data_IF_536711078136
#
_entry.id   IF_536711078136
#
_cell.length_a   1.000
_cell.length_b   1.000
_cell.length_c   1.000
_cell.angle_alpha   90.00
_cell.angle_beta   90.00
_cell.angle_gamma   90.00
#
_symmetry.space_group_name_H-M   'P 1'
#
loop_
_entity.id
_entity.type
_entity.pdbx_description
1 polymer ?
#
# COMPACT_ATOMS: atom_id res chain seq x y z
N UNK A 1 39.22 9.17 28.31
CA UNK A 1 38.89 7.21 28.49
C UNK A 1 38.16 7.27 29.79
N UNK A 2 37.32 6.91 29.21
CA UNK A 2 36.24 6.09 30.28
C UNK A 2 36.91 5.28 31.13
N UNK A 3 37.34 4.88 32.52
CA UNK A 3 38.24 4.03 32.64
C UNK A 3 36.96 2.73 33.62
N UNK A 4 37.39 1.64 33.25
CA UNK A 4 36.28 0.46 33.88
C UNK A 4 36.26 0.62 35.09
N UNK A 5 35.24 0.61 36.02
CA UNK A 5 35.38 0.39 37.22
C UNK A 5 35.80 -0.81 38.25
N UNK A 6 34.84 -1.41 37.51
CA UNK A 6 34.74 -3.29 38.19
C UNK A 6 35.17 -4.54 37.14
N UNK A 7 34.96 -4.00 35.85
CA UNK A 7 34.82 -4.95 34.87
C UNK A 7 35.63 -4.35 33.63
N UNK A 8 36.50 -5.46 32.92
CA UNK A 8 36.84 -5.04 32.19
C UNK A 8 37.33 -6.54 30.58
N UNK A 9 36.36 -6.10 29.56
CA UNK A 9 36.00 -7.01 28.74
C UNK A 9 37.71 -6.97 27.69
N UNK A 10 37.91 -8.76 28.23
CA UNK A 10 39.84 -8.79 27.45
C UNK A 10 39.41 -9.47 25.76
N UNK A 11 38.09 -9.87 25.32
CA UNK A 11 38.20 -10.96 24.13
C UNK A 11 37.10 -11.43 23.72
N UNK A 12 37.14 -12.60 23.13
CA UNK A 12 35.81 -13.13 22.77
C UNK A 12 36.93 -14.63 22.33
N UNK A 13 36.12 -15.92 22.98
CA UNK A 13 36.08 -17.36 22.52
C UNK A 13 35.16 -18.13 22.14
N UNK A 14 35.99 -18.94 21.25
CA UNK A 14 34.83 -19.72 20.50
C UNK A 14 35.21 -21.08 20.41
N UNK A 15 34.73 -21.62 21.64
CA UNK A 15 34.73 -22.97 21.57
C UNK A 15 32.93 -23.86 20.52
N UNK A 16 32.26 -24.21 21.59
CA UNK A 16 30.72 -24.26 20.97
C UNK A 16 29.91 -23.03 20.56
N UNK A 17 30.11 -21.77 21.57
CA UNK A 17 29.13 -20.97 21.92
C UNK A 17 29.68 -19.63 22.02
N UNK A 18 29.53 -18.48 20.82
CA UNK A 18 30.95 -17.59 21.31
C UNK A 18 30.59 -16.60 22.79
N UNK A 19 31.40 -16.41 23.98
CA UNK A 19 31.74 -16.27 24.84
C UNK A 19 32.19 -15.44 25.33
N UNK A 20 31.93 -14.24 25.87
CA UNK A 20 33.10 -13.56 25.92
C UNK A 20 33.39 -12.93 27.61
N UNK A 21 35.20 -12.71 27.56
CA UNK A 21 35.91 -12.75 28.19
C UNK A 21 36.01 -11.28 29.07
N UNK A 22 35.83 -11.64 30.47
CA UNK A 22 35.50 -10.56 31.39
C UNK A 22 36.57 -10.46 32.46
N UNK A 23 37.45 -10.05 33.00
CA UNK A 23 38.23 -9.60 34.18
C UNK A 23 37.25 -9.45 35.12
N UNK A 24 37.52 -9.15 36.28
CA UNK A 24 37.13 -8.83 37.51
C UNK A 24 38.17 -7.39 38.10
N UNK A 25 37.96 -6.31 37.89
CA UNK A 25 39.60 -5.78 38.41
C UNK A 25 39.67 -5.78 39.52
N UNK A 26 38.76 -5.77 40.61
CA UNK A 26 39.28 -6.10 41.96
C UNK A 26 39.84 -7.82 42.12
N UNK A 27 39.52 -8.49 41.90
CA UNK A 27 40.35 -10.09 42.10
C UNK A 27 40.79 -10.44 41.07
N UNK A 28 40.93 -10.02 39.78
CA UNK A 28 42.06 -10.54 38.39
C UNK A 28 41.42 -11.71 38.04
N UNK A 29 39.85 -12.51 38.58
CA UNK A 29 39.42 -13.79 38.18
C UNK A 29 38.68 -13.27 36.44
N UNK A 30 39.22 -14.51 36.18
CA UNK A 30 38.51 -14.22 34.76
C UNK A 30 36.88 -15.03 35.08
N UNK A 31 36.49 -14.24 33.83
CA UNK A 31 35.00 -15.29 33.78
C UNK A 31 34.81 -15.46 31.91
N UNK A 32 33.88 -16.07 31.42
CA UNK A 32 33.87 -16.55 30.39
C UNK A 32 32.05 -16.56 30.78
N UNK A 33 31.28 -15.59 29.46
CA UNK A 33 30.09 -15.25 29.95
C UNK A 33 29.29 -15.04 28.43
N UNK A 34 28.11 -16.31 28.37
CA UNK A 34 27.25 -16.23 27.08
C UNK A 34 27.45 -14.57 26.63
N UNK A 35 27.05 -14.23 25.31
CA UNK A 35 27.09 -13.15 24.17
C UNK A 35 25.59 -12.83 24.71
N UNK A 36 24.33 -13.55 25.40
CA UNK A 36 22.49 -12.80 25.22
C UNK A 36 22.71 -12.54 26.97
N UNK A 37 23.58 -13.51 27.20
CA UNK A 37 23.55 -13.16 29.25
C UNK A 37 24.38 -12.06 29.55
N UNK A 38 25.59 -11.80 28.57
CA UNK A 38 26.37 -10.65 29.23
C UNK A 38 25.53 -9.32 28.74
N UNK A 39 24.45 -9.12 27.41
CA UNK A 39 23.61 -7.71 26.78
C UNK A 39 22.91 -7.93 28.46
N UNK A 40 22.17 -8.64 29.15
CA UNK A 40 21.51 -8.47 30.13
C UNK A 40 21.59 -8.05 31.47
N UNK A 41 23.07 -8.46 31.50
CA UNK A 41 23.93 -8.41 33.02
C UNK A 41 23.99 -6.94 33.08
N UNK A 42 24.25 -6.84 34.76
CA UNK A 42 24.91 -5.67 35.06
C UNK A 42 26.21 -5.27 34.71
N UNK A 43 26.96 -6.07 34.04
CA UNK A 43 28.45 -6.12 33.42
C UNK A 43 27.90 -4.93 32.53
N UNK A 44 27.60 -4.98 32.14
CA UNK A 44 27.12 -4.46 30.96
C UNK A 44 27.44 -2.76 31.12
N UNK A 45 26.64 -2.42 31.98
CA UNK A 45 26.69 -1.05 32.18
C UNK A 45 27.93 -0.63 33.12
N UNK A 46 29.23 -1.33 33.32
CA UNK A 46 30.55 -0.79 33.73
C UNK A 46 31.86 -0.94 32.55
N UNK A 47 31.03 -1.13 31.39
CA UNK A 47 31.80 -1.55 29.64
C UNK A 47 32.19 0.03 29.34
N UNK A 48 33.02 0.18 28.77
CA UNK A 48 33.18 1.03 28.12
C UNK A 48 32.79 1.32 26.62
N UNK A 49 32.46 2.39 26.28
CA UNK A 49 32.16 2.61 24.75
C UNK A 49 32.69 1.69 23.60
N UNK A 50 34.01 1.77 23.62
CA UNK A 50 34.40 0.89 22.61
C UNK A 50 34.82 -0.99 22.75
N UNK A 51 34.27 -0.99 24.15
CA UNK A 51 33.46 -2.85 24.44
C UNK A 51 32.36 -2.85 24.37
N UNK A 52 31.57 -1.84 24.57
CA UNK A 52 30.04 -2.24 23.98
C UNK A 52 30.36 -2.27 22.85
N UNK A 53 30.91 -1.36 22.11
CA UNK A 53 30.70 -1.41 20.29
C UNK A 53 30.95 -2.70 19.82
N UNK A 54 32.11 -3.36 20.57
CA UNK A 54 33.08 -4.69 20.25
C UNK A 54 31.78 -5.74 20.52
N UNK A 55 31.23 -6.06 21.64
CA UNK A 55 30.22 -6.93 21.68
C UNK A 55 29.24 -6.57 20.79
N UNK A 56 28.32 -5.43 20.91
CA UNK A 56 27.24 -5.11 19.62
C UNK A 56 27.74 -5.81 18.25
N UNK A 57 29.02 -5.49 18.13
CA UNK A 57 29.51 -6.15 16.78
C UNK A 57 29.57 -7.45 16.59
N UNK A 58 29.95 -8.06 17.58
CA UNK A 58 29.84 -9.53 17.80
C UNK A 58 28.69 -10.46 17.65
N UNK A 59 27.78 -9.30 18.90
CA UNK A 59 26.53 -9.95 19.15
C UNK A 59 25.43 -9.88 17.56
N UNK A 60 25.70 -8.95 17.02
CA UNK A 60 24.64 -8.48 15.65
C UNK A 60 26.02 -9.34 14.52
N UNK A 61 26.80 -9.72 14.91
CA UNK A 61 27.44 -10.11 13.42
C UNK A 61 27.75 -11.57 13.25
N UNK A 62 27.07 -12.42 14.01
CA UNK A 62 26.86 -13.74 13.82
C UNK A 62 25.95 -14.17 12.52
N UNK A 63 25.84 -15.14 11.83
CA UNK A 63 25.47 -16.00 10.50
C UNK A 63 23.31 -15.82 11.23
N UNK A 64 23.07 -16.33 12.73
CA UNK A 64 22.56 -16.62 13.62
C UNK A 64 21.18 -15.46 14.07
N UNK A 65 21.88 -14.28 13.65
CA UNK A 65 21.24 -13.22 14.79
C UNK A 65 20.03 -12.35 13.59
N UNK A 66 18.89 -12.53 13.65
CA UNK A 66 17.57 -12.18 12.71
C UNK A 66 17.87 -10.45 12.41
N UNK A 67 18.70 -10.00 11.68
CA UNK A 67 18.72 -8.50 11.29
C UNK A 67 17.68 -7.59 11.23
N UNK A 68 17.13 -6.91 11.56
CA UNK A 68 16.11 -5.97 11.48
C UNK A 68 15.81 -5.96 10.26
N UNK A 69 16.74 -6.35 8.98
CA UNK A 69 16.16 -6.42 7.53
C UNK A 69 16.13 -8.06 7.25
N UNK A 70 16.23 -9.02 7.99
CA UNK A 70 15.86 -10.46 7.81
C UNK A 70 14.20 -9.93 7.85
N UNK A 71 13.82 -8.92 9.22
CA UNK A 71 12.66 -9.04 10.11
C UNK A 71 11.86 -7.96 8.93
N UNK A 72 12.79 -7.39 7.93
CA UNK A 72 12.35 -6.36 7.03
C UNK A 72 11.64 -7.43 5.29
N UNK A 73 12.13 -7.94 5.32
CA UNK A 73 12.20 -9.42 4.28
C UNK A 73 10.55 -10.05 4.67
N UNK A 74 10.00 -9.09 4.03
CA UNK A 74 7.89 -9.11 4.32
C UNK A 74 8.07 -10.45 3.51
N UNK A 75 7.37 -11.73 4.07
CA UNK A 75 7.01 -12.82 3.33
C UNK A 75 6.75 -12.70 2.08
N UNK A 76 7.19 -13.68 0.99
CA UNK A 76 6.81 -13.72 -0.65
C UNK A 76 5.51 -13.41 -0.52
N UNK A 77 4.40 -13.89 0.55
CA UNK A 77 2.71 -13.83 0.55
C UNK A 77 2.70 -12.82 0.90
N UNK A 78 3.32 -11.45 1.46
CA UNK A 78 2.78 -10.06 0.80
C UNK A 78 2.96 -9.50 0.08
N UNK A 79 4.43 -9.69 -0.39
CA UNK A 79 4.56 -9.43 -1.84
C UNK A 79 3.31 -9.89 -2.67
N UNK A 80 3.08 -10.73 -3.02
CA UNK A 80 1.73 -11.70 -3.89
C UNK A 80 1.20 -11.29 -3.44
N UNK A 81 0.43 -10.66 -2.12
CA UNK A 81 -1.14 -10.35 -1.46
C UNK A 81 -0.77 -8.36 -2.60
N UNK A 82 0.53 -7.72 -2.57
CA UNK A 82 0.48 -6.73 -2.94
C UNK A 82 0.12 -6.39 -4.59
N UNK A 83 0.91 -7.47 -4.97
CA UNK A 83 0.59 -7.63 -6.48
C UNK A 83 -0.97 -8.28 -6.92
N UNK A 84 -1.30 -8.83 -6.21
CA UNK A 84 -2.72 -9.46 -6.55
C UNK A 84 -3.39 -8.20 -6.41
N UNK A 85 -3.27 -7.13 -4.91
CA UNK A 85 -4.37 -6.04 -5.13
C UNK A 85 -4.27 -5.27 -6.38
N UNK A 86 -2.70 -4.71 -7.04
CA UNK A 86 -2.46 -4.05 -7.53
C UNK A 86 -3.11 -4.57 -9.11
N UNK A 87 -3.28 -5.65 -9.26
CA UNK A 87 -3.66 -6.34 -10.40
C UNK A 87 -4.86 -6.29 -10.53
N UNK A 88 -5.72 -6.43 -9.54
CA UNK A 88 -7.62 -6.66 -9.29
C UNK A 88 -7.82 -4.90 -9.50
N UNK A 89 -6.86 -3.98 -9.14
CA UNK A 89 -7.14 -2.37 -9.02
C UNK A 89 -6.85 -1.99 -10.59
N UNK A 90 -5.77 -2.30 -11.10
CA UNK A 90 -5.76 -2.13 -12.71
C UNK A 90 -6.75 -2.52 -13.18
N UNK A 91 -7.28 -3.64 -13.25
CA UNK A 91 -8.55 -4.23 -13.50
C UNK A 91 -9.79 -3.68 -13.99
N UNK A 92 -10.01 -3.18 -12.49
CA UNK A 92 -11.05 -2.60 -12.05
C UNK A 92 -11.19 -0.91 -12.76
N UNK A 93 -10.20 -0.74 -12.55
CA UNK A 93 -9.35 0.40 -13.35
C UNK A 93 -9.81 0.62 -15.12
N UNK A 94 -9.42 -0.55 -15.87
CA UNK A 94 -9.38 -0.57 -17.06
C UNK A 94 -11.21 -0.79 -17.22
N UNK A 95 -12.05 -2.01 -16.89
CA UNK A 95 -13.50 -2.25 -16.38
C UNK A 95 -14.31 -1.04 -16.44
N UNK A 96 -13.78 0.04 -15.51
CA UNK A 96 -14.44 1.55 -15.12
C UNK A 96 -14.10 2.37 -16.13
N UNK A 97 -13.13 2.59 -17.00
CA UNK A 97 -13.06 3.04 -18.11
C UNK A 97 -13.82 2.44 -19.26
N UNK A 98 -13.36 1.52 -19.89
CA UNK A 98 -14.87 0.71 -20.55
C UNK A 98 -16.65 1.11 -20.72
N UNK A 99 -16.82 0.54 -18.82
CA UNK A 99 -17.95 1.26 -18.60
C UNK A 99 -18.30 2.65 -18.43
N UNK A 100 -17.26 3.19 -18.78
CA UNK A 100 -18.31 4.93 -18.66
C UNK A 100 -18.19 5.18 -20.02
N UNK A 101 -18.44 3.95 -20.97
CA UNK A 101 -18.89 5.09 -22.34
C UNK A 101 -20.50 5.10 -22.66
N UNK A 102 -20.95 4.11 -21.80
CA UNK A 102 -22.63 3.64 -21.89
C UNK A 102 -22.94 3.78 -20.85
N UNK A 103 -23.79 5.39 -21.03
CA UNK A 103 -25.08 5.86 -20.25
C UNK A 103 -26.25 4.67 -19.92
N UNK A 104 -26.56 4.61 -18.90
CA UNK A 104 -27.89 4.36 -18.30
C UNK A 104 -28.48 4.90 -17.52
N UNK A 105 -29.56 4.93 -17.95
CA UNK A 105 -30.75 5.39 -17.16
C UNK A 105 -31.50 4.80 -15.82
N UNK A 106 -31.36 5.33 -14.98
CA UNK A 106 -31.78 4.64 -13.47
C UNK A 106 -33.26 4.82 -13.31
N UNK A 107 -34.56 4.07 -13.35
CA UNK A 107 -35.91 4.59 -13.65
C UNK A 107 -36.16 5.06 -12.54
N UNK A 108 -35.77 4.29 -11.20
CA UNK A 108 -36.48 4.75 -9.66
C UNK A 108 -35.66 6.31 -9.56
N UNK A 109 -34.91 6.61 -10.11
CA UNK A 109 -34.15 8.08 -9.64
C UNK A 109 -34.14 8.97 -10.85
N UNK A 110 -34.49 8.91 -12.27
CA UNK A 110 -34.60 9.27 -13.22
C UNK A 110 -32.94 10.15 -13.05
N UNK A 111 -31.93 9.16 -13.43
CA UNK A 111 -30.48 9.84 -13.43
C UNK A 111 -29.77 9.04 -14.41
N UNK A 112 -29.21 9.98 -15.18
CA UNK A 112 -28.17 9.09 -16.50
C UNK A 112 -27.11 9.02 -15.61
N UNK A 113 -26.57 7.93 -15.18
CA UNK A 113 -25.34 7.69 -15.14
C UNK A 113 -24.57 6.98 -15.86
N UNK A 114 -23.12 6.76 -15.81
CA UNK A 114 -22.21 5.54 -16.61
C UNK A 114 -22.13 4.42 -15.75
N UNK A 115 -22.25 3.21 -15.68
CA UNK A 115 -21.78 1.88 -14.97
C UNK A 115 -20.94 1.79 -14.11
N UNK A 116 -19.78 2.65 -14.87
CA UNK A 116 -18.53 3.07 -13.75
C UNK A 116 -19.09 3.86 -12.39
N UNK A 117 -19.96 4.37 -12.18
CA UNK A 117 -19.87 4.60 -10.91
C UNK A 117 -19.83 3.56 -10.17
N UNK A 118 -20.47 2.11 -10.53
CA UNK A 118 -20.17 1.27 -9.76
C UNK A 118 -19.10 0.51 -9.28
N UNK A 119 -18.22 0.62 -10.43
CA UNK A 119 -17.04 -0.18 -10.03
C UNK A 119 -15.72 0.66 -9.58
N UNK A 120 -15.48 1.82 -10.04
CA UNK A 120 -14.39 3.22 -10.10
C UNK A 120 -14.26 3.15 -8.30
N UNK A 121 -15.82 3.02 -7.50
CA UNK A 121 -15.42 3.22 -5.70
C UNK A 121 -14.23 2.21 -5.45
N UNK A 122 -14.44 1.32 -5.91
CA UNK A 122 -14.08 -0.11 -5.37
C UNK A 122 -12.45 0.48 -5.66
N UNK A 123 -11.93 1.07 -6.84
CA UNK A 123 -10.42 1.43 -6.67
C UNK A 123 -10.36 2.18 -5.44
N UNK A 124 -11.05 3.18 -4.81
CA UNK A 124 -10.64 4.12 -3.35
C UNK A 124 -10.15 2.62 -2.22
N UNK A 125 -10.71 1.81 -2.23
CA UNK A 125 -11.20 0.78 -1.25
C UNK A 125 -9.70 0.05 -1.45
N UNK A 126 -9.49 -0.14 -2.95
CA UNK A 126 -8.20 -1.05 -2.79
C UNK A 126 -6.80 -0.12 -2.58
N UNK A 127 -6.75 1.06 -3.17
CA UNK A 127 -6.04 2.23 -2.49
C UNK A 127 -5.87 2.02 -1.28
N UNK A 128 -6.77 2.25 -0.64
CA UNK A 128 -6.81 2.03 0.76
C UNK A 128 -6.29 1.37 1.53
N UNK A 129 -6.14 0.29 1.05
CA UNK A 129 -5.73 -1.29 1.78
C UNK A 129 -4.33 -1.03 1.25
N UNK A 130 -3.99 -0.61 -0.06
CA UNK A 130 -2.44 -0.70 -0.06
C UNK A 130 -1.82 1.15 0.65
N UNK A 131 -1.99 1.49 0.80
CA UNK A 131 -1.71 2.80 1.30
C UNK A 131 -1.40 2.20 2.86
N UNK A 132 -3.02 1.22 3.78
CA UNK A 132 -2.59 1.00 5.04
C UNK A 132 -1.75 -0.40 5.17
N UNK A 133 -1.11 -0.64 4.09
CA UNK A 133 -0.85 -2.00 4.77
C UNK A 133 0.75 -1.62 4.42
N UNK A 134 1.03 -0.55 2.83
CA UNK A 134 2.25 -1.09 2.17
C UNK A 134 2.80 0.70 2.07
N UNK A 135 1.67 1.79 2.87
CA UNK A 135 2.24 2.92 2.87
C UNK A 135 2.26 3.74 1.63
N UNK A 136 2.57 4.96 1.91
CA UNK A 136 1.88 6.18 0.73
C UNK A 136 3.19 5.67 -0.48
N UNK A 137 4.11 5.56 -0.41
CA UNK A 137 5.48 5.13 -1.65
C UNK A 137 4.51 4.06 -2.22
N UNK A 138 4.36 2.93 -1.64
CA UNK A 138 3.61 1.95 -2.43
C UNK A 138 2.51 2.55 -3.35
N UNK A 139 1.64 2.86 -2.76
CA UNK A 139 0.23 3.15 -2.76
C UNK A 139 0.35 4.04 -4.37
N UNK A 140 1.26 5.01 -4.18
CA UNK A 140 1.62 6.45 -5.25
C UNK A 140 1.91 5.19 -6.11
N UNK A 141 3.19 4.37 -6.24
CA UNK A 141 3.52 3.52 -7.53
C UNK A 141 2.34 3.04 -8.25
N UNK A 142 1.61 1.44 -7.14
CA UNK A 142 0.23 1.48 -8.10
C UNK A 142 -0.78 2.37 -8.80
N UNK A 143 -0.77 3.27 -8.11
CA UNK A 143 -1.39 4.41 -9.02
C UNK A 143 -1.07 4.38 -10.28
N UNK A 144 0.27 4.88 -10.09
CA UNK A 144 1.10 5.41 -11.52
C UNK A 144 1.43 4.10 -12.28
N UNK A 145 1.36 2.90 -11.74
CA UNK A 145 1.67 1.86 -12.98
C UNK A 145 -0.12 1.72 -13.23
N UNK A 146 -1.15 1.72 -12.62
CA UNK A 146 -2.20 1.80 -13.04
C UNK A 146 -2.90 2.72 -13.93
N UNK A 147 -2.26 3.51 -14.02
CA UNK A 147 -2.42 4.99 -14.95
C UNK A 147 -1.77 4.45 -16.70
N UNK A 148 -0.45 4.17 -16.42
CA UNK A 148 0.27 3.55 -17.28
C UNK A 148 -0.19 2.44 -18.11
N UNK A 149 -0.97 1.36 -17.05
CA UNK A 149 -1.14 0.35 -17.65
C UNK A 149 -2.70 0.87 -18.75
N UNK A 150 -3.73 1.18 -17.82
CA UNK A 150 -4.77 1.85 -18.79
C UNK A 150 -4.65 2.93 -19.74
N UNK A 151 -3.27 3.26 -20.32
CA UNK A 151 -3.11 4.20 -21.37
C UNK A 151 -2.81 2.90 -22.07
N UNK A 152 -1.87 2.33 -21.86
CA UNK A 152 -1.36 1.20 -22.99
C UNK A 152 -2.47 0.42 -23.43
N UNK A 153 -3.78 -0.05 -22.53
CA UNK A 153 -4.43 -0.38 -22.81
C UNK A 153 -5.45 -0.12 -23.76
N UNK A 154 -5.58 1.73 -23.85
CA UNK A 154 -6.35 2.41 -24.43
C UNK A 154 -5.66 2.36 -25.89
N UNK A 155 -4.34 2.67 -25.72
CA UNK A 155 -3.70 3.00 -27.13
C UNK A 155 -3.30 1.73 -27.73
N UNK A 156 -3.91 0.02 -26.95
CA UNK A 156 -3.59 -0.64 -27.76
C UNK A 156 -5.22 -0.67 -28.71
N UNK A 157 -5.95 -0.71 -28.12
CA UNK A 157 -7.18 -0.12 -28.49
C UNK A 157 -7.80 0.28 -30.02
N UNK A 158 -6.89 2.02 -29.74
CA UNK A 158 -7.02 3.02 -30.66
C UNK A 158 -5.95 1.79 -31.75
N UNK A 159 -4.56 1.46 -31.62
CA UNK A 159 -3.99 1.14 -32.56
C UNK A 159 -4.80 -0.34 -33.56
N UNK A 160 -5.82 -0.88 -33.02
CA UNK A 160 -6.56 -2.15 -33.37
C UNK A 160 -7.76 -0.75 -34.41
N UNK A 161 -8.12 -0.16 -33.90
CA UNK A 161 -9.39 0.81 -34.84
C UNK A 161 -8.88 1.37 -36.04
N UNK A 162 -7.36 1.14 -35.99
CA UNK A 162 -6.64 1.83 -37.38
C UNK A 162 -6.66 0.96 -38.12
N UNK A 163 -6.47 -0.43 -37.96
CA UNK A 163 -6.53 -1.65 -38.88
C UNK A 163 -7.64 -1.39 -39.79
N UNK A 164 -7.50 -2.17 -41.23
CA UNK A 164 -8.55 -1.77 -41.90
C UNK A 164 -9.26 -3.23 -41.15
N UNK A 165 -10.84 -2.73 -41.38
CA UNK A 165 -12.02 -4.01 -41.11
C UNK A 165 -12.09 -4.44 -42.16
N UNK A 166 -12.69 -5.85 -41.52
CA UNK A 166 -13.13 -6.77 -42.44
C UNK A 166 -14.57 -5.96 -43.59
N UNK A 167 -14.87 -5.99 -44.27
CA UNK A 167 -16.14 -5.13 -45.65
C UNK A 167 -17.20 -5.71 -45.23
N UNK A 168 -17.35 -7.44 -44.61
CA UNK A 168 -18.64 -8.20 -44.60
C UNK A 168 -18.96 -8.12 -42.80
N UNK A 169 -18.00 -7.45 -42.26
CA UNK A 169 -18.12 -7.10 -40.53
C UNK A 169 -19.11 -6.14 -40.33
N UNK A 170 -20.23 -5.81 -40.19
CA UNK A 170 -21.08 -4.78 -40.05
C UNK A 170 -20.76 -4.08 -38.66
N UNK A 171 -19.89 -4.48 -37.54
CA UNK A 171 -19.74 -3.70 -36.64
C UNK A 171 -18.32 -2.60 -36.63
N UNK A 172 -17.87 -2.93 -37.69
CA UNK A 172 -16.09 -2.08 -38.18
C UNK A 172 -16.53 -0.29 -37.71
N UNK A 173 -17.92 -0.16 -38.37
CA UNK A 173 -18.32 1.21 -37.98
C UNK A 173 -18.42 1.60 -36.47
N UNK A 174 -19.18 0.73 -35.61
CA UNK A 174 -19.62 1.14 -34.20
C UNK A 174 -18.36 0.70 -33.57
N UNK A 175 -17.38 -0.52 -33.55
CA UNK A 175 -16.21 -0.62 -32.72
C UNK A 175 -15.55 1.15 -33.02
N UNK A 176 -15.53 1.55 -34.03
CA UNK A 176 -14.18 2.77 -34.14
C UNK A 176 -14.72 3.84 -33.47
N UNK A 177 -16.36 3.90 -33.18
CA UNK A 177 -16.98 5.08 -32.59
C UNK A 177 -17.04 4.80 -30.87
N UNK A 178 -16.89 3.16 -30.68
CA UNK A 178 -16.77 2.84 -29.32
C UNK A 178 -15.27 3.35 -29.19
N UNK A 179 -14.41 2.88 -29.77
CA UNK A 179 -13.02 3.20 -29.42
C UNK A 179 -12.46 4.53 -29.77
N UNK A 180 -13.24 5.39 -29.84
CA UNK A 180 -13.25 6.78 -29.97
C UNK A 180 -13.91 7.29 -28.88
N UNK A 181 -14.89 7.20 -28.22
CA UNK A 181 -15.72 7.19 -27.17
C UNK A 181 -14.59 6.90 -25.67
N UNK A 182 -14.27 5.80 -25.73
CA UNK A 182 -13.21 5.28 -24.59
C UNK A 182 -12.13 5.88 -24.78
N UNK A 183 -11.62 6.92 -25.81
CA UNK A 183 -10.47 7.64 -25.54
C UNK A 183 -10.88 8.74 -25.25
N UNK A 184 -11.81 9.42 -25.53
CA UNK A 184 -12.25 10.81 -24.86
C UNK A 184 -12.40 10.31 -23.15
N UNK A 185 -13.18 9.65 -22.29
CA UNK A 185 -13.41 8.98 -21.34
C UNK A 185 -11.85 8.98 -20.50
N UNK A 186 -11.39 8.14 -21.28
CA UNK A 186 -9.45 8.10 -20.74
C UNK A 186 -8.99 9.22 -20.55
N UNK A 187 -9.52 10.26 -21.20
CA UNK A 187 -8.49 11.42 -20.54
C UNK A 187 -9.04 12.11 -19.18
N UNK A 188 -10.49 12.10 -19.46
CA UNK A 188 -11.17 12.98 -18.54
C UNK A 188 -11.04 11.93 -17.29
N UNK A 189 -11.45 10.65 -16.87
CA UNK A 189 -11.24 9.26 -16.19
C UNK A 189 -9.55 9.50 -15.00
N UNK A 190 -8.12 9.56 -16.20
CA UNK A 190 -6.83 9.38 -16.37
C UNK A 190 -6.97 10.93 -15.19
N UNK A 191 -7.32 12.30 -15.65
CA UNK A 191 -6.90 13.61 -14.66
C UNK A 191 -7.03 13.45 -13.52
N UNK A 192 -8.92 12.90 -13.29
CA UNK A 192 -9.27 13.10 -11.98
C UNK A 192 -8.97 11.94 -11.36
N UNK A 193 -8.62 10.44 -12.10
CA UNK A 193 -7.98 9.36 -10.64
C UNK A 193 -6.32 9.52 -10.55
N UNK A 194 -5.58 10.64 -11.30
CA UNK A 194 -3.87 10.95 -10.64
C UNK A 194 -4.29 12.00 -9.59
N UNK A 195 -5.19 12.86 -9.68
CA UNK A 195 -5.32 14.01 -8.78
C UNK A 195 -6.21 13.01 -7.66
N UNK A 196 -6.97 12.91 -7.53
CA UNK A 196 -7.88 12.18 -6.65
C UNK A 196 -7.59 11.12 -5.85
N UNK A 197 -6.78 9.92 -6.51
CA UNK A 197 -6.20 9.23 -5.63
C UNK A 197 -5.04 9.47 -4.67
N UNK A 198 -4.13 10.11 -5.86
CA UNK A 198 -2.86 10.71 -4.54
C UNK A 198 -3.16 11.53 -3.36
N UNK A 199 -4.44 12.56 -3.65
CA UNK A 199 -5.09 13.23 -2.27
C UNK A 199 -5.24 12.26 -1.31
N UNK A 200 -6.43 11.38 -1.83
CA UNK A 200 -6.76 10.45 -0.97
C UNK A 200 -5.91 10.10 -0.05
N UNK A 201 -4.62 9.09 -0.80
CA UNK A 201 -3.30 8.58 -0.28
C UNK A 201 -2.64 9.51 0.63
N UNK A 202 -2.65 10.98 0.34
CA UNK A 202 -1.86 11.52 1.44
C UNK A 202 -2.62 12.11 2.58
N UNK A 203 -3.75 12.46 2.66
CA UNK A 203 -4.66 12.60 3.66
C UNK A 203 -4.75 11.33 4.26
N UNK A 204 -5.16 9.91 4.05
CA UNK A 204 -4.97 8.85 4.30
C UNK A 204 -4.08 8.85 5.43
N UNK A 205 -2.48 8.71 5.21
CA UNK A 205 -1.52 9.35 5.40
C UNK A 205 -1.56 10.02 6.61
N UNK A 206 -1.84 11.08 6.34
CA UNK A 206 -1.17 11.97 7.19
C UNK A 206 -2.79 11.93 8.59
N UNK A 207 -3.96 11.52 8.12
CA UNK A 207 -4.63 11.64 9.06
C UNK A 207 -4.00 10.48 9.89
N UNK A 208 -3.86 9.34 9.85
CA UNK A 208 -2.98 7.89 10.10
C UNK A 208 -1.82 8.23 11.27
N UNK A 209 -0.34 9.39 10.44
CA UNK A 209 -0.12 10.27 11.56
C UNK A 209 -0.73 10.68 13.11
N UNK A 210 -1.47 11.79 12.26
CA UNK A 210 -1.97 12.86 13.37
C UNK A 210 -2.67 11.64 14.63
N UNK A 211 -3.33 10.87 14.27
CA UNK A 211 -4.49 9.77 14.83
C UNK A 211 -3.13 8.54 15.26
N UNK A 212 -2.07 8.35 15.48
CA UNK A 212 -1.46 7.22 16.12
C UNK A 212 -2.06 6.20 15.85
N UNK A 213 -2.44 6.04 14.55
CA UNK A 213 -3.29 4.28 13.96
C UNK A 213 -4.44 4.29 14.76
N UNK A 214 -4.96 5.22 15.26
CA UNK A 214 -6.14 4.67 16.14
C UNK A 214 -7.48 4.55 15.77
N UNK A 215 -7.82 5.57 14.73
CA UNK A 215 -9.04 5.73 14.14
C UNK A 215 -9.41 5.25 12.90
N UNK A 216 -9.19 3.79 12.20
CA UNK A 216 -9.40 3.41 11.03
C UNK A 216 -10.42 4.05 9.98
N UNK A 217 -11.63 4.35 10.94
CA UNK A 217 -12.50 4.66 10.16
C UNK A 217 -12.96 5.93 9.41
N UNK A 218 -12.39 6.75 10.47
CA UNK A 218 -12.23 8.04 10.05
C UNK A 218 -11.39 8.76 9.53
N UNK A 219 -10.39 8.15 9.20
CA UNK A 219 -9.24 8.58 7.93
C UNK A 219 -9.67 7.82 6.78
N UNK A 220 -10.23 6.69 6.93
CA UNK A 220 -11.07 5.78 5.60
C UNK A 220 -11.89 7.08 4.53
N UNK A 221 -13.55 7.24 5.71
CA UNK A 221 -14.36 8.24 5.09
C UNK A 221 -13.80 9.13 4.68
N UNK A 222 -13.04 10.03 5.53
CA UNK A 222 -12.44 11.53 5.40
C UNK A 222 -11.84 11.74 4.00
N UNK A 223 -10.89 11.20 4.04
CA UNK A 223 -10.17 10.75 2.94
C UNK A 223 -10.46 10.48 1.55
N UNK A 224 -11.86 9.41 1.66
CA UNK A 224 -12.98 9.40 0.71
C UNK A 224 -13.22 10.21 0.53
N UNK A 225 -13.96 10.91 1.07
CA UNK A 225 -15.56 12.32 0.94
C UNK A 225 -14.15 13.48 0.07
N UNK A 226 -13.00 13.85 1.14
CA UNK A 226 -12.34 15.18 0.01
C UNK A 226 -12.00 14.50 -1.14
N UNK A 227 -11.59 13.12 -2.01
CA UNK A 227 -10.69 12.69 -2.54
C UNK A 227 -11.76 12.57 -4.11
N UNK A 228 -13.54 11.76 -3.15
CA UNK A 228 -14.35 11.72 -4.17
C UNK A 228 -14.81 12.98 -4.54
N UNK A 229 -15.11 13.84 -3.57
CA UNK A 229 -15.08 15.19 -4.34
C UNK A 229 -14.68 15.85 -5.46
N UNK A 230 -13.34 15.88 -4.82
CA UNK A 230 -12.27 16.59 -5.89
C UNK A 230 -12.46 15.50 -7.50
N UNK A 231 -12.51 14.06 -7.29
CA UNK A 231 -12.53 14.07 -7.99
C UNK A 231 -14.01 13.39 -8.97
N UNK A 232 -15.01 13.53 -8.70
CA UNK A 232 -16.55 14.18 -9.41
C UNK A 232 -16.59 15.22 -10.09
N UNK A 233 -15.70 16.37 -9.21
CA UNK A 233 -15.28 18.16 -9.83
C UNK A 233 -14.05 17.78 -10.88
N UNK A 234 -13.45 17.16 -10.85
CA UNK A 234 -12.21 17.03 -11.91
C UNK A 234 -12.66 16.42 -13.25
N UNK A 235 -13.13 15.23 -13.04
CA UNK A 235 -13.85 14.94 -13.69
C UNK A 235 -15.06 15.22 -14.53
N UNK A 236 -16.12 15.63 -14.05
CA UNK A 236 -17.27 16.47 -14.67
C UNK A 236 -16.79 17.59 -15.93
N UNK A 237 -16.05 18.47 -15.20
CA UNK A 237 -15.70 19.70 -15.51
C UNK A 237 -14.98 19.29 -16.84
N UNK A 238 -13.69 18.36 -16.81
CA UNK A 238 -12.68 17.82 -17.64
C UNK A 238 -13.97 17.28 -19.29
N UNK A 239 -14.86 16.45 -18.45
CA UNK A 239 -15.49 15.58 -19.77
C UNK A 239 -16.22 16.60 -20.44
N UNK A 240 -17.06 17.72 -19.75
CA UNK A 240 -18.25 17.82 -20.04
C UNK A 240 -18.18 19.68 -20.32
N UNK A 241 -17.21 20.04 -19.75
CA UNK A 241 -17.26 21.62 -20.09
C UNK A 241 -17.88 22.46 -21.13
N UNK A 242 -17.68 22.14 -22.46
CA UNK A 242 -17.95 22.21 -24.03
C UNK A 242 -19.03 21.74 -24.36
N UNK A 243 -19.55 20.25 -23.46
CA UNK A 243 -20.75 19.56 -24.34
C UNK A 243 -21.83 19.89 -23.19
N UNK A 244 -22.32 19.79 -21.88
CA UNK A 244 -23.12 20.20 -21.30
C UNK A 244 -23.42 21.48 -20.12
N UNK A 245 -24.68 21.82 -20.48
CA UNK A 245 -25.26 23.32 -19.54
C UNK A 245 -24.38 23.26 -17.87
N UNK A 246 -24.03 24.48 -17.87
CA UNK A 246 -23.27 24.03 -16.14
C UNK A 246 -24.26 23.96 -15.19
N UNK A 247 -25.46 23.76 -15.39
CA UNK A 247 -26.57 23.43 -14.32
C UNK A 247 -26.83 21.57 -14.63
N UNK A 248 -26.59 21.03 -15.89
CA UNK A 248 -26.56 20.26 -15.88
C UNK A 248 -25.43 19.10 -15.13
N UNK A 249 -24.26 19.77 -15.53
CA UNK A 249 -23.18 19.72 -15.19
C UNK A 249 -22.75 19.76 -12.94
N UNK A 250 -23.59 20.47 -13.10
CA UNK A 250 -23.83 20.87 -11.25
C UNK A 250 -24.26 19.59 -10.73
N UNK A 251 -25.64 19.41 -11.24
CA UNK A 251 -26.37 18.02 -11.08
C UNK A 251 -25.51 16.65 -11.06
N UNK A 252 -24.94 16.46 -11.95
CA UNK A 252 -23.86 15.39 -12.16
C UNK A 252 -22.88 15.26 -11.15
N UNK A 253 -22.27 16.12 -10.79
CA UNK A 253 -21.52 16.25 -9.87
C UNK A 253 -21.87 15.84 -8.32
N UNK A 254 -22.86 16.52 -7.83
CA UNK A 254 -23.72 16.10 -7.06
C UNK A 254 -24.46 14.74 -6.77
N UNK A 255 -24.98 14.23 -7.85
CA UNK A 255 -25.35 12.77 -7.66
C UNK A 255 -24.24 11.73 -7.80
N UNK A 256 -22.98 12.18 -8.50
CA UNK A 256 -21.57 11.05 -8.41
C UNK A 256 -21.42 11.17 -7.11
N UNK A 257 -21.22 12.29 -6.43
CA UNK A 257 -20.38 12.46 -5.15
C UNK A 257 -21.45 11.63 -4.06
N UNK A 258 -23.17 11.81 -4.41
CA UNK A 258 -23.76 11.31 -3.16
C UNK A 258 -23.18 9.47 -3.22
N UNK A 259 -23.49 9.24 -4.49
CA UNK A 259 -22.83 7.78 -4.84
C UNK A 259 -22.17 6.96 -4.09
N UNK A 260 -20.71 7.96 -4.36
CA UNK A 260 -19.21 7.81 -4.04
C UNK A 260 -19.78 7.83 -2.50
N UNK A 261 -20.16 8.80 -2.20
CA UNK A 261 -20.58 9.02 -0.42
C UNK A 261 -20.85 7.49 0.21
N UNK A 262 -21.91 6.74 -0.21
CA UNK A 262 -22.58 5.58 0.22
C UNK A 262 -21.53 4.47 0.33
N UNK A 263 -20.51 4.57 -0.80
CA UNK A 263 -19.17 3.54 -1.11
C UNK A 263 -18.56 4.08 -0.27
N UNK A 264 -18.27 4.41 0.43
CA UNK A 264 -16.70 5.21 1.30
C UNK A 264 -17.32 4.90 2.79
N UNK A 265 -18.72 4.54 2.90
CA UNK A 265 -19.06 3.75 4.08
C UNK A 265 -18.79 2.31 4.02
N UNK A 266 -19.23 2.24 2.89
CA UNK A 266 -19.63 0.24 2.97
C UNK A 266 -17.99 0.50 3.15
N UNK A 267 -17.25 0.73 2.10
CA UNK A 267 -15.75 0.31 1.77
C UNK A 267 -15.03 0.43 2.65
N UNK A 268 -15.22 0.65 4.33
CA UNK A 268 -14.67 0.69 5.65
C UNK A 268 -14.85 -0.79 5.81
N UNK A 269 -15.93 -1.54 5.79
CA UNK A 269 -16.03 -2.88 5.84
C UNK A 269 -14.69 -3.59 5.48
N UNK A 270 -14.96 -3.77 4.53
CA UNK A 270 -13.39 -5.03 3.78
C UNK A 270 -12.12 -4.13 3.93
N UNK A 271 -12.11 -3.19 4.47
CA UNK A 271 -10.25 -2.56 5.30
C UNK A 271 -10.29 -3.08 6.58
N UNK A 272 -11.48 -2.98 7.25
CA UNK A 272 -11.32 -3.95 8.51
C UNK A 272 -11.26 -4.96 8.50
N UNK A 273 -11.99 -5.97 7.60
CA UNK A 273 -11.53 -7.43 7.42
C UNK A 273 -10.94 -7.75 6.47
N UNK A 274 -9.90 -6.78 5.67
CA UNK A 274 -8.24 -7.08 5.20
C UNK A 274 -7.20 -6.97 6.36
N UNK A 275 -7.58 -6.05 7.40
CA UNK A 275 -6.42 -5.67 9.01
C UNK A 275 -6.74 -6.83 9.15
N UNK A 276 -7.92 -8.00 9.36
CA UNK A 276 -8.50 -9.02 10.21
C UNK A 276 -7.49 -9.99 9.44
N UNK A 277 -7.73 -10.39 8.51
CA UNK A 277 -6.56 -11.33 7.25
C UNK A 277 -5.37 -11.04 7.72
N UNK A 278 -4.61 -9.82 7.34
CA UNK A 278 -3.57 -9.69 7.10
C UNK A 278 -2.82 -10.42 8.41
N UNK A 279 -3.67 -9.89 9.75
CA UNK A 279 -3.16 -10.19 10.87
C UNK A 279 -2.94 -11.98 10.93
N UNK A 280 -4.06 -12.36 10.52
CA UNK A 280 -4.01 -14.28 10.16
C UNK A 280 -3.14 -15.01 9.65
N UNK A 281 -3.00 -14.30 8.69
CA UNK A 281 -2.15 -15.10 7.13
C UNK A 281 -0.88 -14.69 7.09
N UNK A 282 -0.52 -13.66 7.57
CA UNK A 282 0.86 -12.43 7.27
C UNK A 282 1.79 -12.62 8.53
N UNK A 283 1.14 -12.18 9.44
CA UNK A 283 1.52 -12.29 10.88
C UNK A 283 1.49 -13.26 11.54
N UNK A 284 1.46 -14.50 10.87
CA UNK A 284 1.46 -15.87 11.79
C UNK A 284 3.08 -16.43 12.10
N UNK A 285 3.24 -15.57 13.73
CA UNK A 285 4.62 -15.91 14.07
C UNK A 285 4.97 -17.75 14.11
N UNK A 286 6.02 -17.27 12.81
CA UNK A 286 6.96 -19.03 12.75
C UNK A 286 7.35 -18.98 14.22
N UNK A 287 7.01 -20.15 14.31
CA UNK A 287 7.51 -21.31 15.94
C UNK A 287 8.45 -20.84 16.15
N UNK A 288 9.47 -19.82 17.21
CA UNK A 288 10.98 -20.34 17.33
C UNK A 288 11.38 -21.45 16.98
N UNK A 289 12.32 -21.49 16.55
CA UNK A 289 13.37 -22.91 16.45
C UNK A 289 13.31 -23.29 17.68
N UNK A 290 12.60 -23.99 18.91
CA UNK A 290 13.27 -24.29 20.28
C UNK A 290 14.52 -24.93 19.50
N UNK A 291 15.52 -24.59 20.01
CA UNK A 291 16.48 -26.13 19.85
C UNK A 291 16.25 -27.02 20.69
N UNK A 292 16.17 -27.95 19.43
CA UNK A 292 16.38 -29.36 20.07
C UNK A 292 17.69 -29.62 20.27
N UNK A 293 17.28 -29.42 21.62
CA UNK A 293 18.53 -30.31 22.74
C UNK A 293 18.98 -32.04 22.69
N UNK A 294 19.50 -32.23 21.60
CA UNK A 294 19.97 -33.66 21.46
C UNK A 294 20.74 -33.56 22.88
N UNK A 295 20.01 -34.22 23.41
CA UNK A 295 20.63 -35.60 24.32
C UNK A 295 22.17 -36.07 23.80
#
# INVERSE_FOLDING_TARGET
MEKNKKYKLLGFSRSDTITANVMVLATGKHISIGLPELESSEIMEDLNRNEIKALYRRLYGDSNTITSYELGDRHERSWYAYLIISVTLTMIYMLSTVGGVKPILIPVVNFVVPPAIFFYPVSFILIDIINEFYGLRMARRTIFISFISNILFVAGLWATSLLPGLSEWELNASYSQLVHSIIAVLFASSAAYLISENINSIILCKIKELTNSRYLFIRVITSNVIASAIDSVVFCIIAFHNILSADTIKTMIISQFIIKLGYAFIGVGPIYATRQLFRRYINKELPVKQSKECI
#
